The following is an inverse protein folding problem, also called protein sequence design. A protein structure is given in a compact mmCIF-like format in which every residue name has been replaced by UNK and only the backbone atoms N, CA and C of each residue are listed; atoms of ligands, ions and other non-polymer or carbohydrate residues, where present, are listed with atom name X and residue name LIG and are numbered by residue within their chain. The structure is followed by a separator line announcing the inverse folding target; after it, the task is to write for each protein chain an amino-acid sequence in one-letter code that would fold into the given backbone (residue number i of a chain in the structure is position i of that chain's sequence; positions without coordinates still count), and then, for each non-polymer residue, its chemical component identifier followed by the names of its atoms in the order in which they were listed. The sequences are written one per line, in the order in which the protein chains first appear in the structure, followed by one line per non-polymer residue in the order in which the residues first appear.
data_IF_799202992557
#
_entry.id   IF_799202992557
#
_cell.length_a   1.000
_cell.length_b   1.000
_cell.length_c   1.000
_cell.angle_alpha   90.00
_cell.angle_beta   90.00
_cell.angle_gamma   90.00
#
_symmetry.space_group_name_H-M   'P 1'
#
loop_
_entity.id
_entity.type
_entity.pdbx_description
1 polymer ?
#
# COMPACT_ATOMS: atom_id res chain seq x y z
N UNK A 1 22.53 10.45 -8.85
CA UNK A 1 23.14 10.13 -7.69
C UNK A 1 22.50 8.94 -6.87
N UNK A 2 23.25 8.11 -6.67
CA UNK A 2 22.95 6.67 -5.56
C UNK A 2 23.19 7.58 -4.07
N UNK A 3 22.08 7.01 -3.55
CA UNK A 3 21.22 7.67 -2.21
C UNK A 3 22.24 6.42 -1.24
N UNK A 4 23.32 6.86 -1.06
CA UNK A 4 24.34 5.92 0.20
C UNK A 4 23.85 5.30 1.14
N UNK A 5 22.69 5.48 1.81
CA UNK A 5 21.90 5.13 2.73
C UNK A 5 20.57 4.45 2.24
N UNK A 6 20.77 3.65 0.80
CA UNK A 6 19.60 3.17 0.60
C UNK A 6 20.29 1.96 0.04
N UNK A 7 18.92 0.84 0.22
CA UNK A 7 18.85 -0.71 -0.47
C UNK A 7 19.00 -0.30 -2.09
N UNK A 8 20.24 -0.95 -2.96
CA UNK A 8 19.97 -1.26 -4.12
C UNK A 8 19.62 -2.29 -4.34
N UNK A 9 19.65 -3.46 -4.06
CA UNK A 9 19.37 -4.79 -4.50
C UNK A 9 19.04 -5.78 -3.68
N UNK A 10 17.55 -6.67 -3.77
CA UNK A 10 17.07 -7.78 -2.93
C UNK A 10 17.28 -9.06 -3.62
N UNK A 11 17.79 -10.15 -3.04
CA UNK A 11 17.75 -11.24 -3.86
C UNK A 11 17.52 -12.43 -2.32
N UNK A 12 17.12 -12.70 -2.61
CA UNK A 12 16.05 -13.73 -1.14
C UNK A 12 15.33 -14.97 -1.32
N UNK A 13 15.16 -16.02 -0.55
CA UNK A 13 14.05 -16.73 -0.81
C UNK A 13 12.91 -16.36 0.30
N UNK A 14 11.85 -16.27 0.09
CA UNK A 14 10.63 -16.32 0.67
C UNK A 14 10.28 -17.00 1.67
N UNK A 15 10.79 -16.57 2.98
CA UNK A 15 10.27 -17.79 4.50
C UNK A 15 9.02 -18.23 4.06
N UNK A 16 9.28 -19.67 4.14
CA UNK A 16 8.48 -21.20 3.91
C UNK A 16 7.68 -21.05 2.45
N UNK A 17 8.90 -20.41 1.63
CA UNK A 17 8.45 -20.90 0.17
C UNK A 17 9.71 -21.26 -0.55
N UNK A 18 9.78 -22.23 -1.52
CA UNK A 18 10.52 -22.34 -2.55
C UNK A 18 10.71 -21.09 -3.65
N UNK A 19 10.26 -19.72 -3.48
CA UNK A 19 9.96 -18.90 -4.30
C UNK A 19 11.49 -17.79 -4.09
N UNK A 20 11.75 -17.96 -5.22
CA UNK A 20 13.40 -17.04 -5.68
C UNK A 20 13.06 -15.35 -5.53
N UNK A 21 13.41 -14.40 -5.19
CA UNK A 21 12.96 -12.91 -5.40
C UNK A 21 14.04 -12.22 -5.41
N UNK A 22 14.35 -12.04 -6.69
CA UNK A 22 15.02 -10.83 -7.15
C UNK A 22 14.99 -9.75 -7.44
N UNK A 23 14.95 -8.34 -6.82
CA UNK A 23 14.70 -7.11 -6.77
C UNK A 23 15.91 -6.07 -6.93
N UNK A 24 15.67 -5.45 -8.19
CA UNK A 24 16.58 -4.31 -8.58
C UNK A 24 16.28 -2.66 -8.17
N UNK A 25 16.37 -2.49 -7.21
CA UNK A 25 15.66 -0.89 -6.36
C UNK A 25 16.21 0.49 -7.18
N UNK A 26 17.71 0.47 -7.83
CA UNK A 26 18.82 1.27 -7.41
C UNK A 26 18.42 2.41 -6.69
N UNK A 27 18.29 2.53 -5.48
CA UNK A 27 17.78 3.11 -4.47
C UNK A 27 16.64 3.92 -4.50
N UNK A 28 15.39 3.33 -5.33
CA UNK A 28 13.91 3.92 -5.18
C UNK A 28 13.42 2.99 -4.65
N UNK A 29 12.09 3.39 -4.31
CA UNK A 29 10.82 3.02 -3.37
C UNK A 29 10.75 1.64 -3.73
N UNK A 30 10.17 1.09 -2.74
CA UNK A 30 9.67 0.05 -3.28
C UNK A 30 7.98 -0.95 -2.56
N UNK A 31 7.30 -0.69 -3.32
CA UNK A 31 6.26 -1.33 -3.05
C UNK A 31 5.55 -2.85 -3.27
N UNK A 32 5.62 -3.46 -2.20
CA UNK A 32 5.14 -4.90 -2.32
C UNK A 32 3.70 -5.63 -2.27
N UNK A 33 3.52 -5.99 -3.05
CA UNK A 33 1.89 -6.84 -3.00
C UNK A 33 1.76 -8.23 -3.12
N UNK A 34 0.32 -8.52 -3.86
CA UNK A 34 -0.02 -9.65 -4.12
C UNK A 34 -0.99 -9.85 -3.24
N UNK A 35 -1.43 -11.15 -3.56
CA UNK A 35 -2.62 -11.86 -3.11
C UNK A 35 -2.51 -12.37 -1.28
N UNK A 36 -3.71 -12.38 -0.85
CA UNK A 36 -3.77 -12.82 0.84
C UNK A 36 -3.01 -14.11 0.68
N UNK A 37 -1.82 -13.88 1.93
CA UNK A 37 -1.06 -15.08 2.17
C UNK A 37 0.01 -15.59 1.78
N UNK A 38 0.43 -14.42 0.87
CA UNK A 38 1.63 -14.40 -0.06
C UNK A 38 3.34 -14.48 0.74
N UNK A 39 2.87 -14.33 2.01
CA UNK A 39 4.09 -13.72 2.45
C UNK A 39 4.93 -12.33 3.01
N UNK A 40 3.80 -11.74 2.13
CA UNK A 40 4.07 -9.86 2.30
C UNK A 40 4.98 -9.33 3.59
N UNK A 41 4.31 -9.24 4.74
CA UNK A 41 4.78 -9.02 5.81
C UNK A 41 6.22 -10.00 6.55
N UNK A 42 5.84 -11.09 6.26
CA UNK A 42 7.28 -12.36 6.56
C UNK A 42 8.33 -11.85 5.57
N UNK A 43 8.46 -11.68 4.32
CA UNK A 43 9.37 -10.66 3.32
C UNK A 43 9.76 -9.50 4.08
N UNK A 44 8.94 -8.67 4.34
CA UNK A 44 9.25 -7.26 4.96
C UNK A 44 10.09 -7.27 5.87
N UNK A 45 9.69 -8.06 6.67
CA UNK A 45 10.64 -8.69 8.25
C UNK A 45 11.73 -9.31 7.89
N UNK A 46 11.90 -9.93 7.24
CA UNK A 46 13.23 -10.73 6.66
C UNK A 46 14.63 -9.54 6.06
N UNK A 47 13.73 -8.80 5.24
CA UNK A 47 14.83 -7.94 4.43
C UNK A 47 15.22 -6.47 5.80
N UNK A 48 14.30 -6.07 6.58
CA UNK A 48 13.98 -5.62 7.49
C UNK A 48 15.39 -6.09 8.59
N UNK A 49 15.28 -7.28 8.96
CA UNK A 49 16.65 -7.93 10.14
C UNK A 49 17.99 -8.06 9.18
N UNK A 50 17.86 -8.49 8.05
CA UNK A 50 18.96 -8.33 7.43
C UNK A 50 19.56 -7.05 7.54
N UNK A 51 18.96 -5.84 6.95
CA UNK A 51 19.62 -4.83 6.77
C UNK A 51 19.84 -4.04 8.36
N UNK A 52 19.13 -3.99 9.32
CA UNK A 52 19.31 -4.31 10.92
C UNK A 52 20.54 -4.63 11.15
N UNK A 53 20.98 -6.34 11.10
CA UNK A 53 21.67 -6.55 11.47
C UNK A 53 23.25 -6.27 10.46
N UNK A 54 23.32 -5.76 9.28
CA UNK A 54 24.26 -4.98 8.59
C UNK A 54 24.37 -3.95 9.26
N UNK A 55 23.17 -2.64 9.61
CA UNK A 55 23.67 -1.52 10.15
C UNK A 55 23.89 -1.18 11.40
N UNK A 56 22.81 -1.99 12.73
CA UNK A 56 23.03 -1.80 14.17
C UNK A 56 23.75 -2.98 14.52
N UNK A 57 24.25 -4.05 14.02
CA UNK A 57 25.04 -4.93 15.10
C UNK A 57 26.41 -4.89 14.62
N UNK A 58 27.06 -3.88 13.67
CA UNK A 58 28.25 -3.82 13.56
C UNK A 58 28.92 -5.56 12.83
N UNK A 59 28.11 -6.04 12.47
CA UNK A 59 28.47 -7.63 12.09
C UNK A 59 29.13 -7.33 10.61
N UNK A 60 30.32 -6.61 10.47
CA UNK A 60 30.64 -6.44 9.34
C UNK A 60 32.33 -7.56 8.87
N UNK A 61 31.42 -8.66 9.08
CA UNK A 61 32.57 -9.18 7.58
C UNK A 61 31.28 -9.92 6.19
N UNK A 62 31.69 -9.10 5.11
CA UNK A 62 31.10 -9.66 4.26
C UNK A 62 31.01 -10.81 3.87
N UNK A 63 29.84 -11.68 3.35
CA UNK A 63 30.12 -13.20 2.51
C UNK A 63 31.53 -13.16 1.85
N UNK A 64 31.86 -12.73 1.19
CA UNK A 64 33.87 -12.29 0.95
C UNK A 64 34.80 -12.55 2.16
N UNK A 65 34.51 -11.68 3.14
CA UNK A 65 35.78 -11.75 3.96
C UNK A 65 35.42 -12.81 5.32
N UNK A 66 33.88 -13.57 5.25
CA UNK A 66 33.46 -14.50 6.06
C UNK A 66 34.59 -15.95 5.27
N UNK A 67 34.33 -16.26 3.82
CA UNK A 67 34.64 -16.91 3.00
C UNK A 67 36.05 -17.35 3.27
N UNK A 68 36.77 -16.09 3.22
CA UNK A 68 38.24 -15.70 3.49
C UNK A 68 38.72 -16.29 4.38
N UNK A 69 37.93 -15.54 5.74
CA UNK A 69 38.44 -16.54 7.25
C UNK A 69 37.93 -17.68 7.35
N UNK A 70 36.82 -18.38 6.83
CA UNK A 70 36.96 -20.29 6.48
C UNK A 70 37.68 -20.39 5.73
N UNK A 71 38.65 -20.04 4.85
CA UNK A 71 39.77 -20.47 3.73
C UNK A 71 40.58 -20.54 5.44
N UNK A 72 41.29 -19.78 5.68
CA UNK A 72 42.06 -19.38 6.29
C UNK A 72 42.19 -20.31 7.79
N UNK A 73 40.90 -20.73 8.40
CA UNK A 73 41.24 -21.53 9.42
C UNK A 73 41.14 -22.85 9.00
N UNK A 74 40.65 -23.33 7.70
CA UNK A 74 40.91 -24.49 7.10
C UNK A 74 42.28 -24.71 6.61
N UNK A 75 42.88 -24.16 6.31
CA UNK A 75 44.72 -24.22 6.28
C UNK A 75 44.95 -23.94 7.79
N UNK A 76 44.69 -23.90 8.49
CA UNK A 76 45.33 -23.61 9.70
C UNK A 76 45.26 -25.44 10.38
N UNK A 77 44.09 -25.79 9.92
CA UNK A 77 43.68 -26.83 10.74
C UNK A 77 44.10 -28.11 10.02
N UNK A 78 44.44 -27.67 8.61
CA UNK A 78 45.15 -28.82 7.84
C UNK A 78 47.24 -28.67 8.09
N UNK A 79 47.29 -28.00 8.47
CA UNK A 79 48.90 -28.06 9.28
C UNK A 79 48.64 -28.13 10.75
N UNK A 80 47.55 -28.53 11.23
CA UNK A 80 47.80 -28.46 12.99
C UNK A 80 47.14 -30.11 13.35
N UNK A 81 47.41 -30.75 13.83
CA UNK A 81 47.34 -31.95 14.81
C UNK A 81 46.11 -31.92 15.99
N UNK A 82 44.99 -32.71 15.75
CA UNK A 82 43.88 -32.23 16.64
C UNK A 82 43.94 -32.03 18.40
N UNK A 83 45.42 -32.90 18.90
CA UNK A 83 45.90 -32.30 19.87
C UNK A 83 45.91 -30.72 20.11
N UNK A 84 45.95 -29.82 19.53
CA UNK A 84 46.65 -28.48 19.45
C UNK A 84 45.31 -27.61 20.43
N UNK A 85 45.55 -26.81 21.37
CA UNK A 85 44.52 -26.57 22.21
C UNK A 85 43.46 -25.34 21.35
N UNK A 86 44.06 -24.74 19.90
CA UNK A 86 43.13 -24.14 19.52
C UNK A 86 42.30 -24.59 18.04
N UNK A 87 42.58 -26.36 17.83
CA UNK A 87 41.94 -27.26 16.79
C UNK A 87 40.77 -27.01 17.03
N UNK A 88 40.00 -27.21 17.79
CA UNK A 88 38.76 -27.42 18.36
C UNK A 88 37.24 -25.83 18.75
N UNK A 89 38.30 -25.14 18.87
CA UNK A 89 38.50 -23.48 18.50
C UNK A 89 37.78 -23.18 17.41
N UNK A 90 38.87 -23.31 16.20
CA UNK A 90 38.70 -23.50 15.00
C UNK A 90 38.15 -24.28 13.97
N UNK A 91 37.50 -25.41 14.43
CA UNK A 91 36.78 -26.31 14.18
C UNK A 91 35.09 -25.52 14.29
N UNK A 92 35.36 -25.27 15.40
CA UNK A 92 33.50 -24.87 15.93
C UNK A 92 33.13 -23.48 15.16
N UNK A 93 34.56 -22.24 15.40
CA UNK A 93 34.46 -20.98 14.34
C UNK A 93 33.91 -21.05 12.85
N UNK A 94 34.39 -22.37 12.31
CA UNK A 94 34.49 -22.53 11.15
C UNK A 94 32.62 -23.09 10.70
N UNK A 95 32.42 -23.68 11.35
CA UNK A 95 30.99 -23.99 11.61
C UNK A 95 29.88 -23.37 12.08
N UNK A 96 29.82 -21.99 12.77
CA UNK A 96 29.30 -21.10 12.92
C UNK A 96 29.64 -19.88 11.73
N UNK A 97 30.75 -19.72 11.04
CA UNK A 97 30.91 -18.82 10.13
C UNK A 97 30.37 -19.74 8.91
N UNK A 98 30.24 -20.57 8.65
CA UNK A 98 29.66 -21.88 7.64
C UNK A 98 28.05 -21.90 7.98
N UNK A 99 27.14 -21.83 9.19
CA UNK A 99 26.17 -21.40 9.62
C UNK A 99 25.80 -19.93 8.48
N UNK A 100 26.54 -18.95 9.22
CA UNK A 100 26.78 -17.65 8.84
C UNK A 100 26.36 -17.03 7.41
N UNK A 101 27.32 -17.94 6.47
CA UNK A 101 27.08 -18.05 5.22
C UNK A 101 26.06 -18.71 4.75
N UNK A 102 25.07 -19.52 5.37
CA UNK A 102 23.92 -20.37 4.94
C UNK A 102 22.77 -19.40 5.19
N UNK A 103 22.75 -18.52 6.51
CA UNK A 103 22.10 -17.66 6.60
C UNK A 103 21.54 -16.12 5.66
N UNK A 104 23.04 -16.41 5.28
CA UNK A 104 23.53 -14.29 4.40
C UNK A 104 23.07 -15.19 2.78
N UNK A 105 23.18 -16.16 2.96
CA UNK A 105 22.80 -16.78 1.16
C UNK A 105 21.44 -17.12 1.10
N UNK A 106 20.42 -17.08 2.17
CA UNK A 106 19.15 -17.47 1.95
C UNK A 106 18.57 -15.72 1.97
N UNK A 107 19.49 -14.80 2.41
CA UNK A 107 18.32 -13.45 2.26
C UNK A 107 19.40 -12.87 2.14
N UNK A 108 19.87 -12.10 0.88
CA UNK A 108 21.16 -11.04 0.74
C UNK A 108 20.48 -9.67 -0.26
N UNK A 109 20.56 -8.29 0.77
CA UNK A 109 20.44 -7.57 0.57
C UNK A 109 21.55 -6.86 0.67
N UNK A 110 22.07 -5.56 -0.49
CA UNK A 110 22.89 -5.12 -1.10
C UNK A 110 22.10 -3.39 -1.11
N UNK A 111 23.19 -2.99 -0.13
CA UNK A 111 23.07 -1.43 0.43
C UNK A 111 24.24 -0.79 -0.35
N UNK A 112 23.57 0.37 -0.98
CA UNK A 112 24.38 1.66 -1.65
C UNK A 112 25.80 1.84 -0.78
N UNK A 113 26.24 1.95 0.08
CA UNK A 113 27.67 2.29 1.06
C UNK A 113 27.10 1.60 2.25
N UNK A 114 27.59 0.62 2.71
CA UNK A 114 27.20 0.01 4.04
C UNK A 114 28.06 0.69 5.06
N UNK A 115 29.76 0.82 4.55
CA UNK A 115 30.09 1.58 5.64
C UNK A 115 29.89 3.28 5.64
N UNK A 116 29.43 3.86 4.87
CA UNK A 116 28.84 5.05 5.11
C UNK A 116 27.19 5.08 5.87
N UNK A 117 26.39 4.20 5.39
CA UNK A 117 25.50 3.97 6.06
C UNK A 117 25.48 3.52 7.48
N UNK A 118 26.20 2.85 8.23
CA UNK A 118 27.06 2.20 9.11
C UNK A 118 27.53 3.65 10.23
N UNK A 119 28.15 4.50 9.20
CA UNK A 119 28.81 5.61 10.19
C UNK A 119 27.56 6.46 10.47
N UNK A 120 26.78 7.10 9.27
CA UNK A 120 25.89 8.06 9.18
C UNK A 120 24.62 7.56 10.37
N UNK A 121 24.16 5.75 10.55
CA UNK A 121 23.52 5.34 11.88
C UNK A 121 24.02 5.91 13.12
N UNK A 122 25.88 5.33 13.41
CA UNK A 122 25.78 5.86 14.28
C UNK A 122 25.99 7.35 14.69
N UNK A 123 26.01 8.13 13.59
CA UNK A 123 26.79 9.61 13.97
C UNK A 123 24.88 10.19 13.92
N UNK A 124 23.84 9.29 14.02
CA UNK A 124 22.26 9.66 14.07
C UNK A 124 21.92 10.51 12.88
N UNK A 125 22.57 10.76 11.52
CA UNK A 125 22.22 11.01 10.57
C UNK A 125 21.15 10.27 9.42
N UNK A 126 21.35 8.98 9.83
CA UNK A 126 20.41 8.27 9.38
C UNK A 126 19.50 7.20 9.73
N UNK A 127 18.73 6.89 8.92
CA UNK A 127 17.18 6.36 9.39
C UNK A 127 17.21 5.11 9.34
N UNK A 128 16.93 3.72 10.23
CA UNK A 128 16.66 2.38 10.15
C UNK A 128 15.14 1.96 11.12
N UNK A 129 13.95 2.40 10.61
CA UNK A 129 12.64 1.84 11.11
C UNK A 129 11.81 1.10 10.28
N UNK A 130 10.77 0.27 11.22
CA UNK A 130 10.20 -0.90 10.67
C UNK A 130 8.60 -0.36 11.40
N UNK A 131 7.73 0.04 10.73
CA UNK A 131 6.20 0.02 11.38
C UNK A 131 5.43 -1.40 10.57
N UNK A 132 4.63 -1.86 12.17
CA UNK A 132 4.11 -3.36 11.80
C UNK A 132 2.93 -2.57 11.53
N UNK A 133 1.71 -3.59 10.70
CA UNK A 133 0.50 -3.35 10.68
C UNK A 133 -0.70 -3.04 11.14
N UNK A 134 -0.45 -4.05 12.83
CA UNK A 134 -0.94 -3.18 13.78
C UNK A 134 -0.19 -2.19 14.54
N UNK A 135 -0.30 -1.07 14.46
CA UNK A 135 -0.03 -0.12 15.62
C UNK A 135 -0.67 0.01 16.36
N UNK A 136 0.29 0.46 17.62
CA UNK A 136 -0.49 1.01 18.86
C UNK A 136 -0.56 2.03 18.81
N UNK A 137 -1.53 2.56 18.97
CA UNK A 137 -1.82 4.25 18.85
C UNK A 137 -1.25 5.04 20.18
N UNK A 138 0.16 5.56 20.10
CA UNK A 138 0.86 5.88 21.42
C UNK A 138 0.89 7.23 21.26
N UNK A 139 0.08 7.94 20.42
CA UNK A 139 -0.37 9.49 20.37
C UNK A 139 -1.39 9.48 22.45
N UNK A 140 -0.28 9.19 23.11
CA UNK A 140 -0.81 10.09 24.65
C UNK A 140 -0.55 11.12 24.76
N UNK A 141 -2.00 11.92 25.66
CA UNK A 141 -2.25 12.91 26.21
C UNK A 141 -1.82 13.12 27.32
N UNK A 142 -0.35 14.09 26.81
CA UNK A 142 0.43 13.82 28.56
C UNK A 142 0.48 15.88 28.11
N UNK A 143 -0.77 16.28 29.55
CA UNK A 143 -0.65 17.48 29.95
C UNK A 143 1.22 17.80 30.65
N UNK A 144 2.15 17.35 29.89
CA UNK A 144 3.15 17.89 30.82
C UNK A 144 3.66 19.16 30.14
N UNK A 145 4.48 20.20 30.96
CA UNK A 145 5.31 21.15 30.83
C UNK A 145 6.39 20.49 30.67
N UNK A 146 7.05 19.79 29.91
CA UNK A 146 8.16 19.15 29.24
C UNK A 146 9.07 20.27 28.38
N UNK A 147 10.31 20.83 29.02
CA UNK A 147 10.84 21.67 28.26
C UNK A 147 11.24 21.41 26.89
N UNK A 148 12.09 22.02 25.68
CA UNK A 148 12.62 21.66 24.67
C UNK A 148 13.85 20.77 25.24
N UNK A 149 14.74 21.43 26.00
CA UNK A 149 16.12 21.06 26.47
C UNK A 149 15.69 19.23 26.95
N UNK A 150 14.42 19.00 28.51
CA UNK A 150 14.26 17.86 28.46
C UNK A 150 13.92 16.77 27.59
N UNK A 151 12.70 17.36 26.34
CA UNK A 151 12.92 16.35 25.84
C UNK A 151 13.91 15.70 24.72
N UNK A 152 14.87 16.60 24.39
CA UNK A 152 15.91 16.42 23.67
C UNK A 152 16.94 15.97 24.38
N UNK A 153 16.73 15.77 25.81
CA UNK A 153 17.32 14.83 26.42
C UNK A 153 17.14 13.49 27.02
N UNK A 154 15.63 13.27 26.58
CA UNK A 154 15.39 12.32 27.10
C UNK A 154 15.26 11.46 25.32
N UNK A 155 15.18 12.00 24.39
CA UNK A 155 15.74 11.19 23.15
C UNK A 155 17.50 11.08 22.85
N UNK A 156 17.96 11.75 24.01
CA UNK A 156 19.54 11.72 23.71
C UNK A 156 19.92 10.21 23.71
N UNK A 157 19.14 9.35 24.26
CA UNK A 157 19.57 7.72 24.70
C UNK A 157 18.64 7.27 23.71
N UNK A 158 17.64 7.65 23.03
CA UNK A 158 16.85 7.20 21.97
C UNK A 158 17.57 6.89 20.53
N UNK A 159 17.82 5.43 20.15
CA UNK A 159 17.86 5.17 19.21
C UNK A 159 17.05 5.71 17.98
N UNK A 160 17.75 6.20 16.41
CA UNK A 160 16.78 6.36 15.70
C UNK A 160 15.81 5.15 14.75
N UNK A 161 15.89 4.00 15.34
CA UNK A 161 15.21 2.93 15.73
C UNK A 161 13.84 2.56 16.44
N UNK A 162 13.79 3.63 17.36
CA UNK A 162 12.73 3.57 18.44
C UNK A 162 11.45 4.31 18.01
N UNK A 163 10.20 4.45 18.77
CA UNK A 163 8.93 4.72 18.30
C UNK A 163 9.72 6.42 19.20
N UNK A 164 9.04 7.91 18.36
CA UNK A 164 8.87 8.54 18.69
C UNK A 164 7.70 10.07 18.80
N UNK A 165 6.71 8.87 18.35
CA UNK A 165 5.51 9.43 17.97
C UNK A 165 5.10 10.02 19.24
N UNK A 166 4.80 9.19 20.39
CA UNK A 166 4.05 9.60 21.50
C UNK A 166 5.07 11.14 22.25
N UNK A 167 6.17 11.47 21.60
CA UNK A 167 6.67 12.86 22.11
C UNK A 167 5.89 14.11 20.90
N UNK A 168 5.07 13.71 20.27
CA UNK A 168 4.95 14.78 19.10
C UNK A 168 4.16 15.59 20.15
N UNK A 169 2.84 15.30 20.50
CA UNK A 169 1.91 16.41 21.19
C UNK A 169 3.07 17.15 22.30
N UNK A 170 3.71 16.71 22.80
CA UNK A 170 4.40 17.39 24.19
C UNK A 170 5.45 18.51 23.52
N UNK A 171 5.90 17.99 22.39
CA UNK A 171 6.80 18.80 21.21
C UNK A 171 6.19 20.22 20.91
N UNK A 172 5.05 20.28 20.50
CA UNK A 172 4.17 21.17 19.86
C UNK A 172 4.07 21.98 20.83
N UNK A 173 3.67 21.11 22.20
CA UNK A 173 3.17 22.36 23.34
C UNK A 173 4.62 22.96 23.49
N UNK A 174 5.61 22.64 23.39
CA UNK A 174 7.36 23.17 24.11
C UNK A 174 7.67 24.00 23.49
N UNK A 175 7.06 23.32 21.84
CA UNK A 175 8.01 24.32 20.60
C UNK A 175 7.35 25.65 20.56
N UNK A 176 6.06 25.63 20.62
CA UNK A 176 5.19 26.72 20.60
C UNK A 176 5.23 27.98 21.46
N UNK A 177 5.40 27.65 23.24
CA UNK A 177 5.77 28.09 24.33
C UNK A 177 7.12 29.01 23.84
N UNK A 178 8.18 27.94 23.50
CA UNK A 178 9.33 28.63 23.23
C UNK A 178 9.31 29.75 22.01
N UNK A 179 8.67 29.26 21.15
CA UNK A 179 8.85 30.65 20.00
C UNK A 179 7.58 31.64 20.77
N UNK A 180 6.78 31.68 21.32
CA UNK A 180 5.89 32.61 22.09
C UNK A 180 6.90 33.51 23.10
N UNK A 181 7.93 32.89 23.54
CA UNK A 181 8.93 33.56 24.34
C UNK A 181 9.82 34.40 24.02
N UNK A 182 10.14 33.70 22.96
CA UNK A 182 11.20 35.01 21.77
C UNK A 182 10.85 35.87 21.81
N UNK A 183 9.27 35.68 21.03
CA UNK A 183 8.88 37.00 20.47
C UNK A 183 8.32 37.72 21.43
N UNK A 184 7.57 37.34 22.47
CA UNK A 184 7.06 38.54 23.51
C UNK A 184 8.29 39.19 24.73
N UNK A 185 9.24 38.37 24.77
CA UNK A 185 10.29 38.58 26.03
C UNK A 185 11.36 38.84 25.58
N UNK A 186 11.78 38.12 24.52
CA UNK A 186 13.88 38.17 23.74
C UNK A 186 13.75 39.02 22.90
N UNK A 187 12.18 39.49 21.99
CA UNK A 187 12.45 40.57 20.64
C UNK A 187 13.23 39.64 19.89
N UNK A 188 13.30 38.48 19.73
CA UNK A 188 14.08 37.85 18.60
C UNK A 188 13.23 37.29 17.31
N UNK A 189 13.01 38.38 16.62
CA UNK A 189 11.86 38.18 15.64
C UNK A 189 12.25 37.39 14.49
N UNK A 190 13.38 36.95 14.57
CA UNK A 190 14.13 36.07 13.23
C UNK A 190 13.81 34.41 14.06
N UNK A 191 14.29 33.77 15.15
CA UNK A 191 13.68 33.00 15.58
C UNK A 191 12.76 32.72 15.59
N UNK A 192 11.80 33.64 16.07
CA UNK A 192 10.08 33.65 16.33
C UNK A 192 9.36 33.59 15.34
N UNK A 193 9.93 34.19 13.90
CA UNK A 193 9.47 33.69 12.67
C UNK A 193 9.70 32.23 11.97
N UNK A 194 10.88 31.46 12.64
CA UNK A 194 10.96 30.14 12.11
C UNK A 194 10.36 29.14 13.16
N UNK A 195 10.19 29.85 14.11
CA UNK A 195 9.02 28.79 14.56
C UNK A 195 7.87 28.92 13.90
N UNK A 196 7.12 30.25 13.60
CA UNK A 196 5.92 30.09 13.16
C UNK A 196 5.88 29.25 11.94
N UNK A 197 6.58 29.61 11.11
CA UNK A 197 7.06 29.30 9.61
C UNK A 197 7.14 27.51 9.79
N UNK A 198 7.81 26.88 10.60
CA UNK A 198 7.91 25.45 10.79
C UNK A 198 6.16 25.15 11.46
N UNK A 199 5.63 25.50 12.27
CA UNK A 199 3.89 25.61 12.66
C UNK A 199 3.46 25.56 11.56
N UNK A 200 3.41 27.03 10.26
CA UNK A 200 2.53 26.62 9.19
C UNK A 200 2.97 25.48 8.29
N UNK A 201 4.12 25.03 8.54
CA UNK A 201 4.49 23.98 7.41
C UNK A 201 3.88 22.27 8.08
N UNK A 202 3.91 21.87 9.37
CA UNK A 202 3.45 21.10 9.92
C UNK A 202 1.65 20.66 9.33
N UNK A 203 1.22 22.38 9.86
CA UNK A 203 -0.36 22.85 9.23
C UNK A 203 -0.53 22.56 7.92
N UNK A 204 0.11 22.80 6.99
CA UNK A 204 0.27 22.60 5.25
C UNK A 204 0.00 20.86 5.07
N UNK A 205 0.85 20.56 5.72
CA UNK A 205 1.53 18.80 5.67
C UNK A 205 -0.22 18.16 6.11
N UNK A 206 -0.71 18.63 7.95
CA UNK A 206 -1.95 17.80 8.07
C UNK A 206 -3.08 18.43 7.32
N UNK A 207 -2.87 19.48 6.21
CA UNK A 207 -4.65 20.00 5.26
C UNK A 207 -4.29 18.96 4.52
N UNK A 208 -3.05 18.68 3.75
CA UNK A 208 -3.09 17.99 2.68
C UNK A 208 -3.35 16.41 3.25
N UNK A 209 -2.54 16.08 4.25
CA UNK A 209 -3.48 14.61 5.10
C UNK A 209 -4.62 14.49 4.65
N UNK A 210 -5.45 15.60 5.77
CA UNK A 210 -7.22 15.81 5.95
C UNK A 210 -7.91 15.81 4.86
N UNK A 211 -7.27 16.14 4.01
CA UNK A 211 -7.99 16.62 2.43
C UNK A 211 -9.11 18.07 2.82
N UNK A 212 -8.12 19.01 3.48
CA UNK A 212 -9.23 19.78 4.08
C UNK A 212 -8.04 21.17 4.54
N UNK A 213 -8.24 21.97 3.40
CA UNK A 213 -7.62 23.81 3.68
C UNK A 213 -8.22 24.65 4.79
N UNK A 214 -8.76 24.16 5.04
CA UNK A 214 -9.52 24.97 6.60
C UNK A 214 -9.06 24.50 7.88
N UNK A 215 -8.37 23.28 7.86
CA UNK A 215 -7.64 22.75 9.00
C UNK A 215 -6.49 23.49 9.83
N UNK A 216 -6.46 23.95 10.92
CA UNK A 216 -5.76 24.81 11.66
C UNK A 216 -5.60 23.96 13.17
N UNK A 217 -3.78 24.28 13.82
CA UNK A 217 -3.65 23.90 14.99
C UNK A 217 -3.75 24.89 15.66
N UNK A 218 -5.19 24.84 16.94
CA UNK A 218 -5.54 25.54 17.55
C UNK A 218 -4.75 25.28 19.04
N UNK A 219 -3.75 26.36 19.57
CA UNK A 219 -2.96 26.09 20.80
C UNK A 219 -4.14 26.52 21.86
N UNK A 220 -4.61 25.51 22.73
CA UNK A 220 -5.23 26.57 24.10
C UNK A 220 -4.30 26.35 24.86
N UNK A 221 -4.41 27.58 25.79
CA UNK A 221 -3.39 27.96 26.67
C UNK A 221 -3.88 27.63 27.94
N UNK A 222 -4.97 26.94 28.33
CA UNK A 222 -5.60 27.06 29.45
C UNK A 222 -4.98 25.39 30.04
N UNK A 223 -5.43 24.78 28.96
CA UNK A 223 -4.93 23.48 28.87
C UNK A 223 -4.01 22.87 28.19
N UNK A 224 -2.80 23.86 28.02
CA UNK A 224 -1.45 23.46 27.48
C UNK A 224 -1.59 22.41 26.29
N UNK A 225 -2.77 22.47 25.28
CA UNK A 225 -2.42 21.40 24.35
C UNK A 225 -3.23 21.51 23.24
N UNK A 226 -3.08 20.90 21.91
CA UNK A 226 -2.99 21.65 21.02
C UNK A 226 -4.44 20.59 20.34
N UNK A 227 -5.31 21.91 20.04
CA UNK A 227 -6.50 21.40 18.82
C UNK A 227 -6.55 21.45 17.57
N UNK A 228 -7.04 20.53 16.78
CA UNK A 228 -7.49 20.25 15.22
C UNK A 228 -8.63 20.90 15.18
N UNK A 229 -8.65 22.53 14.11
CA UNK A 229 -9.71 22.64 14.12
C UNK A 229 -10.14 22.77 12.65
N UNK A 230 -11.19 22.28 12.28
CA UNK A 230 -12.15 22.28 10.84
C UNK A 230 -13.14 23.17 10.69
N UNK A 231 -13.28 23.76 9.46
CA UNK A 231 -14.80 24.15 9.07
C UNK A 231 -15.64 23.16 9.54
N UNK A 232 -17.05 23.85 10.38
CA UNK A 232 -18.40 23.44 10.85
C UNK A 232 -18.22 21.83 11.78
N UNK A 233 -16.94 21.84 12.28
CA UNK A 233 -16.78 21.35 13.68
C UNK A 233 -16.26 21.37 15.21
N UNK A 234 -16.45 20.99 16.04
CA UNK A 234 -15.94 21.13 17.40
C UNK A 234 -14.51 20.92 16.90
N UNK A 235 -13.23 21.87 17.81
CA UNK A 235 -12.52 21.08 18.18
C UNK A 235 -12.18 19.87 18.61
N UNK A 236 -11.20 19.45 18.33
CA UNK A 236 -10.65 17.83 18.81
C UNK A 236 -9.01 17.44 18.64
N UNK A 237 -9.19 17.03 19.51
CA UNK A 237 -7.43 16.56 20.09
C UNK A 237 -7.29 15.36 18.90
N UNK A 238 -5.76 14.89 18.58
CA UNK A 238 -5.14 13.93 18.27
C UNK A 238 -5.71 12.60 18.73
N UNK A 239 -5.94 12.33 19.44
CA UNK A 239 -6.78 11.09 20.47
C UNK A 239 -7.83 10.45 19.98
N UNK A 240 -8.69 11.59 19.57
CA UNK A 240 -9.87 11.50 19.01
C UNK A 240 -10.12 11.45 17.26
N UNK A 241 -9.28 11.29 16.66
CA UNK A 241 -8.84 10.95 15.31
C UNK A 241 -9.52 9.50 15.04
N UNK A 242 -10.00 9.05 14.11
CA UNK A 242 -10.35 8.16 13.25
C UNK A 242 -9.15 7.14 13.25
N UNK A 243 -8.84 5.43 13.09
CA UNK A 243 -8.19 5.06 13.44
C UNK A 243 -7.26 4.94 12.21
N UNK A 244 -7.14 4.74 11.05
CA UNK A 244 -7.07 4.98 10.31
C UNK A 244 -5.89 6.89 9.98
N UNK A 245 -6.28 7.31 10.59
CA UNK A 245 -5.62 8.71 10.51
C UNK A 245 -4.55 8.47 11.69
N UNK A 246 -5.09 8.18 12.54
CA UNK A 246 -3.97 7.81 13.90
C UNK A 246 -2.75 7.00 13.72
N UNK A 247 -3.45 6.33 12.43
CA UNK A 247 -2.40 5.06 12.15
C UNK A 247 -1.05 6.08 11.13
N UNK A 248 -1.36 6.62 10.33
CA UNK A 248 -0.42 7.57 9.51
C UNK A 248 0.04 8.87 10.03
N UNK A 249 -0.81 9.47 11.20
CA UNK A 249 -0.34 10.35 11.96
C UNK A 249 0.74 9.87 12.28
N UNK A 250 1.09 8.97 13.48
CA UNK A 250 1.68 8.31 14.26
C UNK A 250 3.36 8.24 13.71
N UNK A 251 3.16 7.42 12.30
CA UNK A 251 3.84 7.55 11.21
C UNK A 251 4.68 8.64 10.94
N UNK A 252 4.03 9.62 10.51
CA UNK A 252 4.44 10.73 10.22
C UNK A 252 5.29 11.64 11.49
N UNK A 253 4.45 11.60 12.54
CA UNK A 253 4.96 12.18 14.00
C UNK A 253 6.36 11.48 14.64
N UNK A 254 6.22 10.27 14.18
CA UNK A 254 7.72 10.13 14.84
C UNK A 254 9.03 9.88 14.37
N UNK A 255 8.57 10.28 12.55
CA UNK A 255 9.47 10.67 11.24
C UNK A 255 9.94 11.96 11.70
N UNK A 256 8.54 12.60 11.42
CA UNK A 256 8.96 14.28 12.37
C UNK A 256 9.39 14.60 13.90
N UNK A 257 9.57 13.85 14.73
CA UNK A 257 10.42 14.20 15.99
C UNK A 257 11.94 13.56 15.52
N UNK A 258 12.26 12.71 14.47
CA UNK A 258 13.24 12.43 14.77
C UNK A 258 14.21 13.43 13.46
N UNK A 259 13.75 14.28 12.90
CA UNK A 259 14.23 15.47 12.31
C UNK A 259 14.22 16.97 13.45
N UNK A 260 13.14 16.55 14.15
CA UNK A 260 13.31 18.10 14.89
C UNK A 260 13.90 17.77 16.50
N UNK A 261 14.31 16.33 16.94
CA UNK A 261 14.69 15.83 18.27
C UNK A 261 16.03 16.22 18.23
N UNK A 262 16.60 15.70 16.60
CA UNK A 262 18.29 15.43 16.70
C UNK A 262 18.42 16.77 15.77
N UNK A 263 18.28 17.34 14.93
CA UNK A 263 18.69 18.71 14.60
C UNK A 263 18.78 17.94 13.10
N UNK A 264 18.46 17.25 12.34
CA UNK A 264 18.78 16.59 11.21
C UNK A 264 17.58 17.45 10.40
N UNK A 265 18.34 18.31 8.76
CA UNK A 265 16.52 18.99 8.77
C UNK A 265 15.58 17.86 7.99
N UNK A 266 14.29 17.68 7.34
CA UNK A 266 13.74 16.99 6.52
C UNK A 266 14.67 16.38 5.37
N UNK A 267 15.26 17.20 4.84
CA UNK A 267 16.19 17.65 3.33
C UNK A 267 17.08 16.35 3.22
N UNK A 268 17.86 16.19 4.48
CA UNK A 268 19.48 15.55 5.03
C UNK A 268 18.71 14.40 5.39
N UNK A 269 17.56 14.27 5.92
CA UNK A 269 17.22 13.02 7.17
C UNK A 269 17.17 11.74 5.57
N UNK A 270 18.40 10.97 6.06
CA UNK A 270 18.07 9.47 4.94
C UNK A 270 18.06 8.31 5.55
N UNK A 271 18.31 7.32 4.81
CA UNK A 271 18.01 5.94 5.44
C UNK A 271 16.30 5.26 4.89
N UNK A 272 16.31 3.96 5.57
CA UNK A 272 15.34 3.01 4.68
C UNK A 272 14.42 3.23 5.88
N UNK A 273 12.76 2.91 5.80
CA UNK A 273 11.47 2.74 6.15
C UNK A 273 11.16 1.91 5.79
N UNK A 274 10.56 0.91 6.79
CA UNK A 274 9.61 -0.21 6.41
C UNK A 274 8.90 -0.04 6.87
N UNK A 275 7.32 -0.39 5.81
CA UNK A 275 5.70 0.19 6.76
C UNK A 275 5.36 -1.33 6.10
N UNK A 276 4.80 -2.06 7.26
CA UNK A 276 3.56 -3.33 6.61
C UNK A 276 2.67 -2.54 6.47
N UNK A 277 1.54 -3.08 5.85
CA UNK A 277 0.31 -2.38 5.43
C UNK A 277 -0.19 -0.95 5.51
N UNK A 278 0.73 -0.25 4.49
CA UNK A 278 0.80 1.39 4.71
C UNK A 278 -0.63 1.97 4.61
N UNK A 279 -1.73 0.98 3.69
CA UNK A 279 -3.07 1.37 3.63
C UNK A 279 -4.10 0.52 4.98
N UNK A 280 -3.46 -0.05 6.02
CA UNK A 280 -4.20 0.06 7.15
C UNK A 280 -5.12 1.08 7.46
N UNK A 281 -6.22 0.11 7.41
CA UNK A 281 -7.49 1.24 8.06
C UNK A 281 -7.67 2.55 7.24
N UNK A 282 -7.16 3.07 6.31
CA UNK A 282 -7.08 3.99 5.60
C UNK A 282 -8.44 3.99 4.17
N UNK A 283 -9.12 5.06 4.66
CA UNK A 283 -10.12 5.68 3.65
C UNK A 283 -9.18 5.84 2.01
N UNK A 284 -10.43 5.22 1.14
CA UNK A 284 -9.46 5.11 -0.43
C UNK A 284 -8.88 6.58 -0.81
N UNK A 285 -9.33 7.58 -0.45
CA UNK A 285 -8.69 8.65 -0.85
C UNK A 285 -7.78 9.33 -0.20
N UNK A 286 -7.22 8.40 0.76
CA UNK A 286 -6.15 8.74 1.74
C UNK A 286 -4.96 7.78 0.78
N UNK A 287 -5.47 6.39 0.39
CA UNK A 287 -4.23 5.27 -0.09
C UNK A 287 -4.16 6.09 -1.10
N UNK A 288 -4.57 6.82 -1.98
CA UNK A 288 -3.96 7.33 -3.42
C UNK A 288 -2.95 8.85 -2.94
N UNK A 289 -2.79 8.74 -1.66
CA UNK A 289 -1.90 10.08 -1.39
C UNK A 289 -0.74 10.14 -0.29
N UNK A 290 -1.08 8.90 0.29
CA UNK A 290 -0.28 8.66 1.13
C UNK A 290 1.15 7.96 0.69
N UNK A 291 1.65 7.66 0.01
CA UNK A 291 2.75 7.12 -0.64
C UNK A 291 3.04 8.57 -0.87
N UNK A 292 2.72 9.30 -1.39
CA UNK A 292 3.13 10.20 -2.50
C UNK A 292 3.49 11.37 -0.74
N UNK A 293 2.68 11.76 -0.30
CA UNK A 293 2.81 12.24 1.11
C UNK A 293 4.35 12.26 1.85
N UNK A 294 4.90 10.81 1.86
CA UNK A 294 5.76 9.97 2.68
C UNK A 294 6.76 10.67 1.39
N UNK A 295 6.76 10.43 0.36
CA UNK A 295 8.05 10.62 -0.34
C UNK A 295 8.38 11.90 -0.51
N UNK A 296 7.15 13.02 -0.56
CA UNK A 296 7.70 14.71 -0.38
C UNK A 296 8.26 15.28 0.98
N UNK A 297 7.38 14.80 1.53
CA UNK A 297 7.88 15.09 3.20
C UNK A 297 9.11 14.51 3.73
N UNK A 298 9.48 13.14 3.20
CA UNK A 298 11.21 13.02 3.51
C UNK A 298 11.75 12.31 2.26
N UNK A 299 12.25 13.28 1.37
CA UNK A 299 12.89 12.84 -0.15
C UNK A 299 14.17 12.40 -0.40
N UNK A 300 15.12 11.96 0.80
CA UNK A 300 15.97 11.39 0.66
C UNK A 300 16.00 9.62 1.63
N UNK A 301 14.63 9.58 2.15
CA UNK A 301 14.36 8.41 2.43
C UNK A 301 13.34 7.27 1.67
N UNK A 302 14.52 5.80 1.81
CA UNK A 302 13.94 5.36 0.68
C UNK A 302 12.40 4.29 1.31
N UNK A 303 11.59 4.56 1.10
CA UNK A 303 10.57 3.42 1.89
C UNK A 303 10.40 2.13 0.78
N UNK A 304 10.50 1.51 1.66
CA UNK A 304 9.97 -0.16 1.57
C UNK A 304 8.53 -0.63 2.13
N UNK A 305 7.61 -0.91 1.24
CA UNK A 305 6.08 -0.82 1.54
C UNK A 305 5.51 -2.20 1.40
N UNK A 306 4.74 -2.99 1.89
CA UNK A 306 3.92 -3.18 1.92
C UNK A 306 2.06 -3.00 1.66
N UNK A 307 1.66 -3.68 0.37
CA UNK A 307 0.23 -3.09 0.77
C UNK A 307 -1.23 -4.45 -0.38
N UNK A 308 -1.74 -4.40 0.20
CA UNK A 308 -3.46 -4.68 -0.52
C UNK A 308 -4.18 -3.90 -1.81
N UNK A 309 -3.78 -2.49 -1.52
CA UNK A 309 -4.44 -1.69 -2.16
C UNK A 309 -4.05 -1.23 -3.56
N UNK A 310 -4.88 -1.47 -4.27
CA UNK A 310 -4.21 -1.17 -5.66
C UNK A 310 -4.38 0.63 -6.24
N UNK A 311 -5.00 1.62 -5.00
CA UNK A 311 -4.59 2.46 -4.91
C UNK A 311 -3.51 3.08 -4.75
N UNK A 312 -2.97 2.52 -3.93
CA UNK A 312 -1.21 2.98 -3.29
C UNK A 312 -0.08 2.35 -4.23
N UNK A 313 -0.71 1.37 -5.01
CA UNK A 313 0.83 0.94 -5.97
C UNK A 313 0.46 1.85 -7.14
N UNK A 314 -0.86 2.74 -7.44
CA UNK A 314 -1.19 3.54 -8.39
C UNK A 314 -0.75 5.12 -8.17
N UNK A 315 -0.19 5.00 -6.90
CA UNK A 315 0.10 6.57 -6.78
C UNK A 315 1.34 7.28 -6.60
N UNK A 316 2.24 6.67 -7.19
CA UNK A 316 3.76 7.17 -7.83
C UNK A 316 4.38 6.67 -8.69
N UNK A 317 4.99 7.67 -9.29
CA UNK A 317 5.74 7.02 -10.43
C UNK A 317 6.78 7.00 -10.83
N UNK A 318 7.46 7.18 -9.24
CA UNK A 318 8.96 6.80 -9.02
C UNK A 318 9.30 6.03 -8.15
N UNK A 319 8.68 4.25 -7.99
CA UNK A 319 8.60 3.40 -7.27
C UNK A 319 9.02 2.29 -8.02
N UNK A 320 9.49 1.02 -7.53
CA UNK A 320 9.51 -0.45 -7.99
C UNK A 320 8.72 -0.92 -6.68
N UNK A 321 7.66 -2.10 -8.08
CA UNK A 321 6.22 -2.28 -7.59
C UNK A 321 6.73 -4.33 -7.60
N UNK A 322 6.81 -4.95 -6.94
CA UNK A 322 6.76 -6.16 -6.65
C UNK A 322 6.14 -7.18 -6.67
N UNK A 323 5.49 -7.78 -7.36
CA UNK A 323 4.35 -8.83 -7.05
C UNK A 323 4.76 -10.02 -6.28
N UNK A 324 4.30 -10.30 -5.03
CA UNK A 324 4.80 -11.96 -4.31
C UNK A 324 3.94 -13.13 -4.81
N UNK A 325 3.17 -13.02 -5.63
CA UNK A 325 1.62 -13.49 -5.76
C UNK A 325 2.55 -13.96 -7.74
N UNK A 326 2.86 -12.98 -8.52
CA UNK A 326 3.35 -13.37 -10.19
C UNK A 326 4.65 -13.48 -9.50
N UNK A 327 5.66 -13.35 -8.77
CA UNK A 327 6.90 -13.27 -8.31
C UNK A 327 7.49 -12.57 -9.45
N UNK A 328 6.97 -11.23 -9.82
CA UNK A 328 7.59 -10.40 -10.88
C UNK A 328 7.72 -8.71 -10.29
N UNK A 329 8.96 -8.34 -11.20
CA UNK A 329 8.69 -7.13 -10.92
C UNK A 329 8.11 -5.90 -12.05
N UNK A 330 7.33 -4.94 -11.44
CA UNK A 330 6.93 -4.43 -12.88
C UNK A 330 7.42 -2.85 -12.31
N UNK A 331 7.47 -2.09 -13.40
CA UNK A 331 8.01 -0.55 -13.72
C UNK A 331 6.90 0.41 -13.76
N UNK A 332 6.04 1.21 -13.43
CA UNK A 332 5.41 2.21 -13.48
C UNK A 332 3.95 1.55 -13.83
N UNK A 333 3.27 1.09 -13.39
CA UNK A 333 1.84 1.56 -12.94
C UNK A 333 0.81 2.60 -13.47
N UNK A 334 1.42 3.96 -13.49
CA UNK A 334 0.60 4.77 -13.75
C UNK A 334 -0.19 4.80 -15.12
N UNK A 335 0.41 3.83 -16.20
CA UNK A 335 -0.22 3.89 -17.41
C UNK A 335 -1.48 2.77 -17.72
N UNK A 336 -1.92 1.73 -16.20
CA UNK A 336 -2.36 0.81 -16.16
C UNK A 336 -3.68 1.30 -15.54
N UNK A 337 -4.73 0.81 -16.16
CA UNK A 337 -6.30 1.09 -15.76
C UNK A 337 -6.80 0.37 -14.92
N UNK A 338 -7.15 1.20 -13.56
CA UNK A 338 -7.76 0.59 -12.15
C UNK A 338 -7.99 -1.30 -12.38
N UNK A 339 -9.14 -1.40 -13.58
CA UNK A 339 -9.73 -2.25 -13.54
C UNK A 339 -8.62 -3.33 -14.35
N UNK A 340 -7.37 -2.91 -15.16
CA UNK A 340 -6.01 -4.07 -15.00
C UNK A 340 -5.70 -4.55 -13.98
N UNK A 341 -5.27 -3.45 -13.10
CA UNK A 341 -4.29 -3.81 -12.26
C UNK A 341 -5.81 -4.74 -10.93
N UNK A 342 -6.26 -4.29 -11.00
CA UNK A 342 -7.58 -5.33 -10.19
C UNK A 342 -7.35 -6.78 -10.58
N UNK A 343 -7.44 -7.08 -12.01
CA UNK A 343 -7.39 -7.64 -12.97
C UNK A 343 -6.11 -8.74 -13.00
N UNK A 344 -5.31 -8.06 -12.83
CA UNK A 344 -4.10 -8.67 -13.08
C UNK A 344 -3.16 -8.66 -12.02
N UNK A 345 -2.96 -7.64 -11.41
CA UNK A 345 -2.05 -7.69 -10.12
C UNK A 345 -2.64 -8.45 -9.15
N UNK A 346 -3.99 -8.05 -8.65
CA UNK A 346 -4.41 -8.34 -7.88
C UNK A 346 -5.47 -9.25 -7.49
N UNK A 347 -5.50 -9.98 -8.69
CA UNK A 347 -6.83 -11.33 -8.94
C UNK A 347 -8.24 -10.95 -8.76
N UNK A 348 -8.30 -10.09 -7.92
CA UNK A 348 -9.63 -9.27 -8.08
C UNK A 348 -10.30 -9.43 -9.00
N UNK A 349 -11.95 -9.86 -9.76
CA UNK A 349 -12.81 -9.47 -10.52
C UNK A 349 -13.39 -8.23 -10.06
N UNK A 350 -13.53 -6.91 -10.84
CA UNK A 350 -13.73 -5.67 -10.57
C UNK A 350 -15.36 -5.64 -10.40
N UNK A 351 -16.02 -6.90 -10.69
CA UNK A 351 -17.30 -6.68 -10.81
C UNK A 351 -18.50 -7.79 -9.94
N UNK A 352 -19.75 -7.24 -9.94
CA UNK A 352 -20.70 -7.98 -9.18
C UNK A 352 -20.73 -9.39 -9.57
N UNK A 353 -20.53 -10.61 -9.15
CA UNK A 353 -20.86 -11.83 -9.03
C UNK A 353 -22.22 -12.07 -9.48
N UNK A 354 -22.75 -11.32 -8.75
CA UNK A 354 -24.40 -11.34 -9.62
C UNK A 354 -24.53 -10.84 -11.14
N UNK A 355 -24.60 -9.91 -10.78
CA UNK A 355 -23.85 -9.07 -12.21
C UNK A 355 -23.65 -9.85 -13.61
N UNK A 356 -22.55 -10.55 -13.06
CA UNK A 356 -21.99 -11.40 -14.49
C UNK A 356 -22.53 -12.82 -14.35
N UNK A 357 -23.11 -13.42 -13.36
CA UNK A 357 -23.85 -14.24 -13.59
C UNK A 357 -24.87 -14.20 -14.54
N UNK A 358 -25.75 -13.02 -14.43
CA UNK A 358 -27.06 -12.58 -15.23
C UNK A 358 -26.57 -12.22 -16.30
N UNK A 359 -25.49 -11.65 -16.69
CA UNK A 359 -25.13 -11.05 -18.41
C UNK A 359 -24.60 -12.74 -19.09
N UNK A 360 -23.78 -13.56 -18.04
CA UNK A 360 -23.22 -15.20 -18.67
C UNK A 360 -25.05 -15.63 -18.98
N UNK A 361 -25.79 -15.82 -17.76
CA UNK A 361 -26.78 -16.24 -18.73
C UNK A 361 -27.23 -15.87 -19.87
N UNK A 362 -27.57 -14.43 -19.82
CA UNK A 362 -27.97 -13.61 -20.75
C UNK A 362 -27.33 -14.06 -22.11
N UNK A 363 -26.33 -14.15 -21.98
CA UNK A 363 -24.95 -14.48 -23.40
C UNK A 363 -25.78 -15.77 -24.08
N UNK A 364 -25.49 -16.73 -23.12
CA UNK A 364 -25.97 -18.44 -23.15
C UNK A 364 -27.20 -18.32 -24.17
N UNK A 365 -28.06 -17.43 -23.84
CA UNK A 365 -29.77 -17.64 -24.34
C UNK A 365 -29.52 -17.05 -25.65
N UNK A 366 -28.62 -15.92 -25.77
CA UNK A 366 -28.37 -15.49 -26.39
C UNK A 366 -27.87 -16.52 -27.93
N UNK A 367 -27.24 -17.12 -27.51
CA UNK A 367 -25.81 -17.79 -28.29
C UNK A 367 -27.00 -19.15 -29.18
N UNK A 368 -28.10 -19.78 -28.10
CA UNK A 368 -28.68 -20.88 -28.40
C UNK A 368 -29.80 -20.89 -29.64
N UNK A 369 -29.83 -21.61 -30.42
CA UNK A 369 -31.17 -21.57 -32.13
C UNK A 369 -32.69 -21.56 -31.41
N UNK A 370 -32.74 -21.90 -30.33
CA UNK A 370 -34.39 -21.62 -30.11
C UNK A 370 -34.33 -20.80 -28.80
N UNK A 371 -34.44 -19.95 -29.13
CA UNK A 371 -34.71 -18.45 -27.90
C UNK A 371 -35.85 -18.98 -27.00
N UNK A 372 -35.79 -18.69 -25.79
CA UNK A 372 -36.79 -18.77 -24.46
C UNK A 372 -36.89 -16.95 -24.26
N UNK A 373 -37.74 -16.56 -25.24
CA UNK A 373 -37.77 -15.49 -25.61
C UNK A 373 -38.26 -14.57 -23.76
N UNK A 374 -39.16 -15.23 -23.02
CA UNK A 374 -39.66 -14.79 -21.30
C UNK A 374 -38.37 -14.78 -20.45
N UNK A 375 -37.88 -15.73 -20.73
CA UNK A 375 -36.17 -15.65 -20.01
C UNK A 375 -35.23 -14.47 -20.24
N UNK A 376 -35.48 -14.45 -21.80
CA UNK A 376 -34.35 -13.26 -22.49
C UNK A 376 -34.46 -12.02 -22.02
N UNK A 377 -36.37 -11.32 -21.86
CA UNK A 377 -37.09 -10.57 -21.24
C UNK A 377 -36.50 -9.98 -19.96
N UNK A 378 -36.56 -11.09 -19.02
CA UNK A 378 -36.97 -11.06 -17.68
C UNK A 378 -35.46 -10.63 -17.51
N UNK A 379 -34.21 -11.22 -17.89
CA UNK A 379 -32.98 -10.74 -17.94
C UNK A 379 -32.41 -9.54 -18.36
N UNK A 380 -32.94 -8.98 -19.43
CA UNK A 380 -32.98 -7.63 -19.80
C UNK A 380 -33.80 -6.85 -18.85
N UNK A 381 -34.58 -6.78 -18.55
CA UNK A 381 -35.19 -6.09 -17.41
C UNK A 381 -34.65 -5.88 -15.93
N UNK A 382 -33.93 -6.97 -15.54
CA UNK A 382 -33.42 -7.37 -14.08
C UNK A 382 -31.73 -6.31 -14.47
N UNK A 383 -31.57 -6.43 -15.68
CA UNK A 383 -29.79 -5.79 -16.20
C UNK A 383 -29.71 -4.86 -16.46
N UNK A 384 -31.31 -4.24 -16.98
CA UNK A 384 -31.15 -2.62 -17.45
C UNK A 384 -31.02 -1.88 -16.47
N UNK A 385 -31.61 -1.73 -15.35
CA UNK A 385 -31.67 -1.09 -14.25
C UNK A 385 -29.89 0.01 -14.09
N UNK A 386 -29.31 -1.07 -14.18
CA UNK A 386 -28.12 -1.66 -13.40
C UNK A 386 -27.21 -0.49 -15.60
N UNK A 387 -27.89 -0.73 -16.59
CA UNK A 387 -27.06 -0.09 -17.66
C UNK A 387 -26.01 0.73 -17.39
N UNK A 388 -26.11 2.09 -16.79
CA UNK A 388 -24.77 2.31 -16.54
C UNK A 388 -23.80 2.27 -16.14
N UNK A 389 -23.56 1.29 -15.02
CA UNK A 389 -22.53 -0.04 -14.30
C UNK A 389 -21.78 -0.91 -14.61
N UNK A 390 -22.43 -1.42 -16.39
CA UNK A 390 -21.91 -2.35 -16.75
C UNK A 390 -20.61 -2.13 -17.76
N UNK A 391 -19.60 -2.90 -17.60
CA UNK A 391 -18.34 -2.64 -18.53
C UNK A 391 -18.84 -2.79 -20.34
N UNK A 392 -17.95 -2.56 -20.83
CA UNK A 392 -17.95 -2.13 -22.41
C UNK A 392 -18.59 -3.67 -23.07
N UNK A 393 -18.16 -5.01 -22.23
CA UNK A 393 -18.65 -6.35 -23.05
C UNK A 393 -20.46 -6.44 -22.33
N UNK A 394 -20.34 -6.19 -20.97
CA UNK A 394 -21.47 -6.43 -20.46
C UNK A 394 -22.48 -5.81 -21.34
N UNK A 395 -22.28 -4.39 -21.79
CA UNK A 395 -23.46 -3.36 -22.73
C UNK A 395 -23.45 -3.38 -23.89
N UNK A 396 -22.27 -4.55 -24.37
CA UNK A 396 -22.75 -4.97 -25.67
C UNK A 396 -23.45 -6.60 -25.68
N UNK A 397 -23.12 -7.00 -25.01
CA UNK A 397 -24.64 -8.35 -24.39
C UNK A 397 -25.94 -7.91 -24.58
N UNK A 398 -25.88 -6.77 -23.44
CA UNK A 398 -27.15 -6.37 -23.25
C UNK A 398 -27.82 -5.86 -24.50
N UNK A 399 -26.97 -4.99 -25.52
CA UNK A 399 -27.45 -4.35 -26.60
C UNK A 399 -27.79 -5.64 -27.47
N UNK A 400 -27.04 -6.33 -27.84
CA UNK A 400 -27.38 -7.40 -28.77
C UNK A 400 -28.90 -8.41 -28.28
N UNK A 401 -28.68 -8.30 -26.84
CA UNK A 401 -30.61 -8.91 -26.23
C UNK A 401 -31.72 -8.26 -26.87
N UNK A 402 -31.52 -6.62 -26.91
CA UNK A 402 -32.11 -5.86 -26.84
C UNK A 402 -32.62 -5.44 -28.35
N UNK A 403 -31.65 -5.78 -29.04
CA UNK A 403 -31.79 -5.98 -30.84
C UNK A 403 -32.42 -6.89 -30.77
N UNK A 404 -32.42 -8.39 -30.65
CA UNK A 404 -32.96 -9.66 -30.83
C UNK A 404 -34.36 -9.97 -30.71
N UNK A 405 -34.47 -8.75 -29.28
CA UNK A 405 -35.96 -9.06 -28.81
C UNK A 405 -36.58 -7.87 -29.37
N UNK A 406 -36.18 -6.75 -30.10
CA UNK A 406 -36.60 -6.26 -31.04
C UNK A 406 -37.61 -6.93 -32.48
N UNK A 407 -36.03 -7.15 -33.05
CA UNK A 407 -36.34 -7.93 -33.97
C UNK A 407 -37.36 -9.22 -34.46
N UNK A 408 -37.12 -9.49 -33.24
CA UNK A 408 -38.13 -10.94 -32.88
C UNK A 408 -40.14 -10.21 -32.59
N UNK A 409 -39.82 -8.82 -32.49
CA UNK A 409 -41.27 -8.79 -32.14
C UNK A 409 -42.43 -9.06 -33.02
N UNK A 410 -42.32 -8.91 -34.29
CA UNK A 410 -43.09 -9.59 -35.54
C UNK A 410 -43.74 -10.89 -34.97
N UNK A 411 -42.65 -11.60 -35.08
CA UNK A 411 -42.96 -13.47 -34.64
C UNK A 411 -43.43 -13.06 -33.48
N UNK A 412 -43.05 -12.19 -32.62
CA UNK A 412 -44.11 -12.26 -30.90
C UNK A 412 -45.23 -12.66 -30.71
N UNK A 413 -45.33 -11.10 -31.55
CA UNK A 413 -46.95 -10.47 -32.15
C UNK A 413 -47.74 -11.89 -32.48
N UNK A 414 -46.97 -12.81 -33.65
CA UNK A 414 -47.84 -13.50 -34.38
C UNK A 414 -47.98 -14.47 -33.56
N UNK A 415 -47.22 -15.03 -32.49
CA UNK A 415 -47.30 -16.25 -32.06
C UNK A 415 -48.46 -16.27 -30.83
N UNK A 416 -48.48 -14.78 -30.09
CA UNK A 416 -49.24 -14.68 -29.13
C UNK A 416 -50.80 -14.78 -29.84
N UNK A 417 -51.12 -13.45 -30.80
CA UNK A 417 -52.28 -13.99 -31.95
C UNK A 417 -52.36 -15.07 -32.45
N UNK A 418 -51.68 -15.77 -32.92
CA UNK A 418 -52.07 -17.41 -33.37
C UNK A 418 -52.19 -18.28 -31.63
N UNK A 419 -51.56 -17.95 -30.24
CA UNK A 419 -52.53 -18.74 -29.40
C UNK A 419 -53.63 -17.86 -28.64
N UNK A 420 -54.37 -16.80 -28.78
CA UNK A 420 -55.25 -16.05 -28.81
C UNK A 420 -56.02 -16.56 -30.13
N UNK A 421 -55.67 -17.00 -30.82
CA UNK A 421 -56.68 -17.49 -32.13
C UNK A 421 -56.81 -18.94 -32.18
N UNK A 422 -55.80 -20.04 -31.34
CA UNK A 422 -56.35 -21.53 -30.88
C UNK A 422 -57.44 -21.30 -29.95
N UNK A 423 -57.28 -20.47 -28.51
CA UNK A 423 -58.34 -20.36 -27.66
C UNK A 423 -59.37 -19.85 -27.95
N UNK A 424 -59.65 -19.02 -29.41
CA UNK A 424 -60.98 -18.74 -29.63
C UNK A 424 -61.47 -18.95 -30.82
N UNK A 425 -60.31 -20.38 -31.43
CA UNK A 425 -61.05 -20.72 -32.92
C UNK A 425 -62.03 -22.36 -32.37
N UNK A 426 -61.13 -22.43 -31.28
CA UNK A 426 -62.04 -23.70 -30.57
C UNK A 426 -63.58 -23.77 -30.27
N UNK A 427 -64.01 -22.59 -30.72
CA UNK A 427 -65.70 -22.24 -30.04
C UNK A 427 -66.40 -21.87 -31.38
N UNK A 428 -65.73 -21.41 -32.80
CA UNK A 428 -67.12 -21.19 -33.61
C UNK A 428 -66.63 -21.86 -35.00
N UNK A 429 -66.73 -22.87 -35.57
CA UNK A 429 -66.74 -23.57 -37.08
C UNK A 429 -66.65 -22.60 -37.90
N UNK A 430 -65.54 -22.92 -38.94
CA UNK A 430 -65.23 -22.10 -40.42
C UNK A 430 -65.32 -23.01 -41.36
N UNK A 431 -66.15 -22.65 -42.14
CA UNK A 431 -66.51 -23.51 -43.34
C UNK A 431 -64.84 -23.45 -44.36
N UNK A 432 -64.72 -24.63 -44.47
CA UNK A 432 -63.50 -25.22 -45.94
C UNK A 432 -62.69 -24.31 -46.86
N UNK A 433 -64.02 -23.28 -47.33
CA UNK A 433 -63.57 -22.10 -48.22
C UNK A 433 -62.46 -20.91 -47.24
N UNK A 434 -62.49 -21.14 -46.51
CA UNK A 434 -61.31 -19.98 -45.34
C UNK A 434 -59.84 -20.86 -45.28
N UNK A 435 -59.88 -21.82 -44.83
CA UNK A 435 -58.62 -22.86 -45.27
C UNK A 435 -57.95 -22.90 -46.46
N UNK A 436 -58.94 -23.09 -47.92
CA UNK A 436 -58.23 -22.89 -48.70
C UNK A 436 -57.60 -22.03 -49.29
N UNK A 437 -58.11 -20.27 -48.74
CA UNK A 437 -57.71 -19.17 -49.08
C UNK A 437 -56.63 -18.82 -48.20
N UNK A 438 -56.59 -19.01 -47.26
CA UNK A 438 -55.11 -19.10 -46.15
C UNK A 438 -53.81 -20.01 -46.77
N UNK A 439 -54.01 -21.28 -47.37
CA UNK A 439 -53.43 -21.80 -47.92
C UNK A 439 -52.49 -21.65 -48.96
N UNK A 440 -53.34 -20.82 -49.75
CA UNK A 440 -52.83 -20.15 -50.92
C UNK A 440 -52.43 -19.02 -50.96
N UNK A 441 -52.32 -18.29 -49.41
CA UNK A 441 -51.90 -16.74 -49.34
C UNK A 441 -50.11 -17.26 -48.70
N UNK A 442 -50.26 -18.52 -48.07
CA UNK A 442 -49.09 -19.08 -47.24
C UNK A 442 -47.88 -19.81 -48.89
N UNK A 443 -48.62 -20.05 -49.72
CA UNK A 443 -47.65 -20.51 -50.49
C UNK A 443 -47.03 -19.52 -51.36
N UNK A 444 -47.50 -18.39 -51.49
CA UNK A 444 -46.92 -17.29 -51.89
C UNK A 444 -45.55 -16.49 -51.17
N UNK A 445 -45.57 -16.90 -49.47
CA UNK A 445 -44.84 -16.47 -48.68
C UNK A 445 -43.58 -17.42 -48.37
N UNK A 446 -43.48 -18.10 -49.74
CA UNK A 446 -42.03 -19.39 -49.24
C UNK A 446 -41.04 -18.89 -50.77
#
# INVERSE_FOLDING_TARGET
MTIDNSIQSIDTIIPNSEKHVQIDLKGKNLIITGGNGCGKTRFLKQIHENVSAQVEQMTHKTAKQIRQDIEYRKSWIESTTPTDSNYHAWKREITEFELQLEDIDKCCVTLGNVETYCTNFNERKALLRFFPAVREQSLAHTGSNDSLARLKQDDEHNSLSQDSSSQFERYLVAFYNYGSHLLARENDKSKGAKVDAWFANVENQLQYLFEDESLKLHYNAEEQSFYIKQDGKDPYKFDQLSSGYQSILSIYADLLMKVELKDVSAEELSGVVFIDEIDAHLHVSLQRKIFSFFDKAFPKVQFIVTTHSPFVVQSVDNSVIYDLSANEQLEDLSMYSYESILKGLLGVESKSSILDGLVEELAAQIEVKEHDWDTISDLIRRIKPNKRNLDRHSRNVLMQAEILVMDSRPTIQIRQAVEGLTTSTLTKGISRSLIHKVNQDLALLK
#
